data_IF_428622171946
#
_entry.id   IF_428622171946
#
_cell.length_a   1.000
_cell.length_b   1.000
_cell.length_c   1.000
_cell.angle_alpha   90.00
_cell.angle_beta   90.00
_cell.angle_gamma   90.00
#
_symmetry.space_group_name_H-M   'P 1'
#
loop_
_entity.id
_entity.type
_entity.pdbx_description
1 polymer ?
#
# COMPACT_ATOMS: atom_id res chain seq x y z
N UNK A 1 6.21 12.61 5.72
CA UNK A 1 7.02 13.52 4.88
C UNK A 1 6.91 13.19 3.77
N UNK A 2 6.99 13.70 2.15
CA UNK A 2 7.41 12.73 1.25
C UNK A 2 9.55 13.18 0.96
N UNK A 3 9.89 14.42 1.36
CA UNK A 3 11.32 14.30 1.45
C UNK A 3 11.86 13.32 2.59
N UNK A 4 11.26 13.05 3.42
CA UNK A 4 11.71 11.74 4.77
C UNK A 4 11.76 10.72 3.91
N UNK A 5 10.31 10.02 2.99
CA UNK A 5 10.78 8.68 2.62
C UNK A 5 11.69 8.96 1.39
N UNK A 6 11.64 9.85 0.78
CA UNK A 6 13.23 9.83 -0.21
C UNK A 6 14.06 9.73 0.69
N UNK A 7 14.51 9.96 1.63
CA UNK A 7 15.91 9.86 2.23
C UNK A 7 15.69 8.51 2.98
N UNK A 8 15.01 8.06 3.83
CA UNK A 8 14.71 6.62 4.28
C UNK A 8 15.06 5.30 3.26
N UNK A 9 14.40 5.90 1.50
CA UNK A 9 14.33 4.92 1.37
C UNK A 9 15.44 5.47 0.16
N UNK A 10 16.66 6.05 -0.09
CA UNK A 10 17.56 6.59 -0.84
C UNK A 10 17.05 6.75 -2.18
N UNK A 11 16.05 7.19 -2.04
CA UNK A 11 15.24 7.13 -3.73
C UNK A 11 15.53 8.27 -4.23
N UNK A 12 15.55 9.18 -5.42
CA UNK A 12 14.98 10.69 -6.10
C UNK A 12 13.32 10.84 -5.76
N UNK A 13 13.04 11.96 -5.42
CA UNK A 13 11.82 12.35 -4.70
C UNK A 13 11.15 11.98 -6.01
N UNK A 14 11.26 12.73 -7.43
CA UNK A 14 10.89 12.66 -8.85
C UNK A 14 9.56 10.80 -8.60
N UNK A 15 11.02 9.55 -8.55
CA UNK A 15 10.36 8.44 -7.71
C UNK A 15 9.16 8.34 -6.95
N UNK A 16 9.08 8.68 -5.75
CA UNK A 16 8.27 8.36 -4.98
C UNK A 16 7.14 9.56 -5.38
N UNK A 17 7.31 10.53 -6.53
CA UNK A 17 6.15 11.23 -6.66
C UNK A 17 5.48 10.57 -7.76
N UNK A 18 6.03 9.58 -8.97
CA UNK A 18 5.64 8.77 -9.68
C UNK A 18 4.90 7.32 -8.81
N UNK A 19 5.47 6.96 -8.17
CA UNK A 19 4.99 5.99 -7.49
C UNK A 19 3.71 6.25 -6.70
N UNK A 20 3.84 7.43 -6.08
CA UNK A 20 2.32 8.51 -5.27
C UNK A 20 1.28 8.09 -6.67
N UNK A 21 1.37 8.48 -7.35
CA UNK A 21 0.38 8.68 -8.90
C UNK A 21 -0.09 7.47 -9.14
N UNK A 22 1.06 6.82 -9.02
CA UNK A 22 0.55 5.21 -9.60
C UNK A 22 -0.04 4.46 -8.55
N UNK A 23 -0.04 4.49 -7.69
CA UNK A 23 -0.56 3.59 -6.40
C UNK A 23 -1.99 4.53 -6.41
N UNK A 24 -2.04 6.20 -6.45
CA UNK A 24 -3.68 6.98 -6.43
C UNK A 24 -4.51 6.05 -7.38
N UNK A 25 -3.80 6.41 -8.56
CA UNK A 25 -4.56 5.63 -9.84
C UNK A 25 -4.91 4.24 -9.82
N UNK A 26 -4.50 3.31 -9.40
CA UNK A 26 -4.85 1.97 -8.85
C UNK A 26 -5.66 1.75 -7.95
N UNK A 27 -6.01 2.43 -7.34
CA UNK A 27 -6.64 2.37 -6.17
C UNK A 27 -8.43 3.66 -6.87
N UNK A 28 -8.18 3.79 -7.84
CA UNK A 28 -9.28 5.18 -8.20
C UNK A 28 -9.26 5.94 -7.88
N UNK A 29 -8.38 6.99 -7.14
CA UNK A 29 -8.09 7.93 -6.26
C UNK A 29 -7.44 9.17 -6.91
N UNK A 30 -8.69 10.11 -7.40
CA UNK A 30 -8.11 11.18 -7.98
C UNK A 30 -6.46 12.15 -7.17
N UNK A 31 -6.66 12.06 -5.95
CA UNK A 31 -6.00 12.99 -5.33
C UNK A 31 -5.54 12.18 -4.12
N UNK A 32 -4.75 13.42 -3.43
CA UNK A 32 -4.15 12.30 -1.70
C UNK A 32 -5.07 12.32 -0.94
N UNK A 33 -6.53 13.59 -0.81
CA UNK A 33 -7.44 13.09 -0.11
C UNK A 33 -8.11 12.28 -0.25
N UNK A 34 -8.65 11.90 -1.56
CA UNK A 34 -9.67 10.53 -1.86
C UNK A 34 -9.11 9.34 -1.17
N UNK A 35 -7.29 9.13 -1.37
CA UNK A 35 -7.19 7.95 -0.36
C UNK A 35 -7.02 8.43 0.75
N UNK A 36 -7.15 9.44 1.62
CA UNK A 36 -6.73 9.47 2.82
C UNK A 36 -8.15 9.04 3.51
N UNK A 37 -9.34 9.77 2.71
CA UNK A 37 -10.89 9.44 3.10
C UNK A 37 -10.96 7.86 2.76
N UNK A 38 -10.59 6.84 1.62
CA UNK A 38 -10.08 5.92 1.46
C UNK A 38 -9.79 4.80 2.67
N UNK A 39 -8.64 5.43 2.86
CA UNK A 39 -7.81 4.97 3.77
C UNK A 39 -8.37 4.64 5.56
N UNK A 40 -9.41 5.21 5.69
CA UNK A 40 -9.82 5.66 7.37
C UNK A 40 -11.34 4.79 7.20
N UNK A 41 -11.75 4.13 5.80
CA UNK A 41 -12.80 3.62 5.74
C UNK A 41 -12.78 1.85 5.81
N UNK A 42 -13.78 1.74 6.64
CA UNK A 42 -14.16 -0.03 7.17
C UNK A 42 -13.72 -0.62 6.21
N UNK A 43 -14.72 -0.77 5.08
CA UNK A 43 -14.40 -1.57 3.81
C UNK A 43 -13.07 -1.69 3.78
N UNK A 44 -12.00 -0.68 3.02
CA UNK A 44 -11.01 -0.37 2.62
C UNK A 44 -9.89 -1.35 3.71
N UNK A 45 -10.27 -1.21 5.07
CA UNK A 45 -8.91 -1.25 6.28
C UNK A 45 -9.78 -3.09 6.42
N UNK A 46 -10.64 -3.25 6.47
CA UNK A 46 -11.40 -4.60 6.29
C UNK A 46 -11.07 -5.53 5.34
N UNK A 47 -10.91 -4.78 3.86
CA UNK A 47 -10.25 -5.65 2.78
C UNK A 47 -8.64 -5.74 3.02
N UNK A 48 -7.89 -5.08 3.55
CA UNK A 48 -6.48 -5.14 3.77
C UNK A 48 -5.99 -6.30 4.45
N UNK A 49 -6.91 -6.08 5.78
CA UNK A 49 -7.42 -7.37 6.92
C UNK A 49 -6.86 -8.70 5.99
N UNK A 50 -8.14 -8.75 4.98
CA UNK A 50 -8.68 -10.44 4.35
C UNK A 50 -7.10 -10.63 3.91
N UNK A 51 -7.25 -9.74 2.54
CA UNK A 51 -5.77 -9.71 2.01
C UNK A 51 -4.44 -10.07 2.69
N UNK A 52 -4.12 -9.34 3.64
CA UNK A 52 -3.06 -9.70 5.11
C UNK A 52 -3.24 -11.15 5.47
N UNK A 53 -4.29 -11.34 5.44
CA UNK A 53 -4.54 -13.07 6.78
C UNK A 53 -4.31 -13.79 5.18
N UNK A 54 -4.69 -13.92 4.08
CA UNK A 54 -4.57 -14.62 3.28
C UNK A 54 -3.25 -14.88 2.62
N UNK A 55 -2.23 -13.84 2.55
CA UNK A 55 -0.58 -13.85 2.01
C UNK A 55 -0.34 -14.67 3.28
N UNK A 56 -0.56 -14.14 4.73
CA UNK A 56 -0.34 -14.78 5.66
C UNK A 56 -0.53 -16.97 5.85
N UNK A 57 -1.70 -16.74 5.54
CA UNK A 57 -1.88 -18.26 5.54
C UNK A 57 -1.28 -18.77 4.48
N UNK A 58 -1.02 -18.66 3.21
CA UNK A 58 -0.45 -19.06 2.22
C UNK A 58 1.07 -19.56 2.53
N UNK A 59 2.06 -18.25 2.99
CA UNK A 59 3.15 -18.62 3.34
C UNK A 59 3.74 -19.51 4.78
N UNK A 60 2.39 -19.55 5.35
CA UNK A 60 2.84 -20.70 6.78
C UNK A 60 1.90 -22.21 5.71
N UNK A 61 1.06 -22.19 4.67
CA UNK A 61 0.90 -23.40 4.01
C UNK A 61 2.48 -23.45 3.26
N UNK A 62 3.22 -23.26 2.24
CA UNK A 62 4.18 -23.52 1.89
C UNK A 62 5.07 -23.71 3.18
N UNK A 63 5.32 -23.67 3.84
CA UNK A 63 6.49 -24.33 5.06
C UNK A 63 6.25 -25.53 5.57
N UNK A 64 5.12 -25.80 5.51
CA UNK A 64 4.01 -27.21 6.23
C UNK A 64 4.41 -28.43 5.02
N UNK A 65 4.76 -28.30 3.85
CA UNK A 65 4.83 -29.05 2.75
C UNK A 65 6.33 -29.15 2.16
N UNK A 66 7.42 -30.06 3.31
CA UNK A 66 8.77 -30.07 2.59
C UNK A 66 8.94 -31.09 3.55
#
# INVERSE_FOLDING_TARGET
DIRQISCELNVHLKTIYSVRYHVLTKLGCRTVLDYQILSVSKAFTHWLTINNVDNVISRVNSKVIA
#
